data_IF_891667547836
#
_entry.id   IF_891667547836
#
_cell.length_a   1.000
_cell.length_b   1.000
_cell.length_c   1.000
_cell.angle_alpha   90.00
_cell.angle_beta   90.00
_cell.angle_gamma   90.00
#
_symmetry.space_group_name_H-M   'P 1'
#
loop_
_entity.id
_entity.type
_entity.pdbx_description
1 polymer ?
#
# COMPACT_ATOMS: atom_id res chain seq x y z
N UNK A 1 0.43 59.79 4.36
CA UNK A 1 1.11 58.96 4.99
C UNK A 1 -0.45 58.69 6.07
N UNK A 2 -0.88 57.50 6.22
CA UNK A 2 -1.73 56.90 7.19
C UNK A 2 -1.41 55.25 7.67
N UNK A 3 -0.73 55.02 9.00
CA UNK A 3 0.01 53.74 8.64
C UNK A 3 -1.48 52.33 9.34
N UNK A 4 -1.75 51.65 8.38
CA UNK A 4 -2.61 50.56 8.98
C UNK A 4 -1.83 49.54 9.33
N UNK A 5 -1.42 49.33 10.78
CA UNK A 5 -0.74 48.25 11.31
C UNK A 5 -1.73 47.04 11.92
N UNK A 6 -1.29 46.16 10.96
CA UNK A 6 -2.52 44.83 10.82
C UNK A 6 -1.51 43.43 11.82
N UNK A 7 -2.47 43.66 13.22
CA UNK A 7 -2.05 42.93 14.33
C UNK A 7 -2.72 41.54 13.94
N UNK A 8 -1.54 40.43 12.79
CA UNK A 8 -1.38 39.39 12.90
C UNK A 8 -1.58 38.61 14.42
N UNK A 9 -2.64 38.33 14.72
CA UNK A 9 -2.80 37.68 15.97
C UNK A 9 -1.72 36.44 15.64
N UNK A 10 -1.60 36.09 16.74
CA UNK A 10 -0.50 34.56 16.94
C UNK A 10 -2.01 33.83 17.22
N UNK A 11 -2.57 33.17 16.37
CA UNK A 11 -3.19 32.00 16.26
C UNK A 11 -2.45 30.81 16.19
N UNK A 12 -1.49 30.13 17.27
CA UNK A 12 -0.57 29.00 16.69
C UNK A 12 -0.42 28.92 18.21
N UNK A 13 -0.64 28.84 19.22
CA UNK A 13 -0.72 28.25 20.84
C UNK A 13 -1.83 28.20 21.69
N UNK A 14 -2.76 27.70 21.02
CA UNK A 14 -4.37 26.63 21.26
C UNK A 14 -4.13 25.17 20.90
N UNK A 15 -3.31 24.84 20.05
CA UNK A 15 -3.41 23.35 19.47
C UNK A 15 -3.11 22.83 20.92
N UNK A 16 -3.67 22.15 21.69
CA UNK A 16 -3.58 21.19 22.10
C UNK A 16 -2.61 20.65 23.32
N UNK A 17 -2.23 20.78 24.25
CA UNK A 17 -1.94 19.82 25.09
C UNK A 17 -2.53 18.67 24.77
N UNK A 18 -2.27 17.75 23.93
CA UNK A 18 -2.70 16.38 23.79
C UNK A 18 -1.62 15.60 24.76
N UNK A 19 -2.40 15.15 25.71
CA UNK A 19 -1.71 14.84 26.28
C UNK A 19 -0.50 13.64 26.24
N UNK A 20 0.61 13.99 27.01
CA UNK A 20 2.04 13.11 26.37
C UNK A 20 2.04 11.74 27.31
N UNK A 21 0.83 11.47 27.97
CA UNK A 21 0.80 10.28 28.29
C UNK A 21 0.29 8.89 28.07
N UNK A 22 0.57 9.19 26.92
CA UNK A 22 -0.27 7.85 25.73
C UNK A 22 0.87 6.62 25.69
N UNK A 23 0.33 5.65 26.39
CA UNK A 23 1.37 4.91 26.40
C UNK A 23 1.58 4.00 24.65
N UNK A 24 2.11 4.18 23.82
CA UNK A 24 2.31 3.56 22.39
C UNK A 24 2.46 1.55 22.69
N UNK A 25 1.94 1.57 21.14
CA UNK A 25 1.99 -0.16 21.53
C UNK A 25 3.37 -0.91 21.30
N UNK A 26 3.08 -2.05 22.44
CA UNK A 26 4.37 -2.70 22.55
C UNK A 26 4.58 -3.12 21.26
N UNK A 27 3.92 -3.39 20.08
CA UNK A 27 4.58 -4.59 19.23
C UNK A 27 3.66 -3.82 17.75
N UNK A 28 4.28 -3.61 16.69
CA UNK A 28 3.11 -3.47 15.47
C UNK A 28 3.60 -4.58 14.73
N UNK A 29 2.77 -5.58 14.11
CA UNK A 29 2.80 -6.50 13.18
C UNK A 29 2.37 -5.41 11.74
N UNK A 30 3.06 -5.08 10.77
CA UNK A 30 3.31 -4.71 9.54
C UNK A 30 2.17 -6.01 8.74
N UNK A 31 1.56 -6.10 7.70
CA UNK A 31 1.37 -6.89 7.01
C UNK A 31 0.67 -6.87 5.54
N UNK A 32 1.72 -7.10 4.47
CA UNK A 32 1.51 -7.21 3.03
C UNK A 32 0.34 -8.42 2.75
N UNK A 33 -0.79 -8.12 2.42
CA UNK A 33 -1.86 -9.02 2.49
C UNK A 33 -2.05 -9.42 1.00
N UNK A 34 -1.93 -10.84 0.41
CA UNK A 34 -2.27 -10.91 -0.77
C UNK A 34 -3.37 -12.14 -0.62
N UNK A 35 -4.06 -12.45 -1.74
CA UNK A 35 -4.71 -13.58 -2.45
C UNK A 35 -4.48 -14.75 -2.35
N UNK A 36 -3.00 -14.44 -2.52
CA UNK A 36 -2.04 -15.59 -2.57
C UNK A 36 -1.46 -15.84 -1.68
N UNK A 37 -1.44 -17.01 -0.52
CA UNK A 37 -0.82 -16.89 1.39
C UNK A 37 0.60 -16.83 0.66
N UNK A 38 0.77 -17.71 0.12
CA UNK A 38 2.82 -17.51 -0.37
C UNK A 38 2.88 -16.08 -0.88
N UNK A 39 2.41 -15.25 -0.67
CA UNK A 39 3.01 -13.86 -1.17
C UNK A 39 2.51 -12.45 0.26
N UNK A 40 2.07 -13.30 1.27
CA UNK A 40 1.49 -12.19 2.56
C UNK A 40 3.27 -12.50 3.07
N UNK A 41 3.62 -11.30 3.66
CA UNK A 41 4.53 -10.93 4.44
C UNK A 41 4.24 -10.19 5.96
N UNK A 42 4.85 -10.29 6.70
CA UNK A 42 4.79 -10.02 8.01
C UNK A 42 5.82 -9.59 8.74
N UNK A 43 5.60 -8.94 9.44
CA UNK A 43 7.04 -8.02 9.62
C UNK A 43 6.38 -7.17 11.50
N UNK A 44 7.68 -7.66 12.61
CA UNK A 44 6.99 -7.23 14.11
C UNK A 44 8.21 -6.19 14.02
N UNK A 45 7.61 -4.75 14.44
CA UNK A 45 8.50 -3.90 14.71
C UNK A 45 8.35 -4.13 16.70
N UNK A 46 9.15 -4.18 17.60
CA UNK A 46 9.55 -4.44 18.58
C UNK A 46 10.00 -2.74 19.33
N UNK A 47 8.74 -2.15 19.50
CA UNK A 47 8.80 -0.48 20.01
C UNK A 47 10.21 -0.61 21.24
N UNK A 48 9.72 -1.16 22.30
CA UNK A 48 10.93 -1.38 23.76
C UNK A 48 12.08 -1.53 23.05
N UNK A 49 12.36 -2.72 21.85
CA UNK A 49 13.90 -3.29 21.53
C UNK A 49 14.26 -2.27 20.73
N UNK A 50 13.43 -1.51 19.52
CA UNK A 50 13.36 -0.68 18.82
C UNK A 50 14.19 -1.63 17.36
N UNK A 51 13.26 -2.81 17.57
CA UNK A 51 13.67 -3.52 16.19
C UNK A 51 12.92 -3.86 15.34
N UNK A 52 13.45 -4.05 14.11
CA UNK A 52 12.46 -4.48 13.02
C UNK A 52 12.65 -5.89 12.77
N UNK A 53 12.28 -7.10 12.85
CA UNK A 53 12.46 -8.41 11.84
C UNK A 53 11.14 -9.08 10.91
N UNK A 54 11.35 -9.69 10.08
CA UNK A 54 10.53 -9.90 9.48
C UNK A 54 10.50 -11.50 10.26
N UNK A 55 8.93 -11.86 10.37
CA UNK A 55 8.12 -13.16 10.72
C UNK A 55 8.60 -14.33 9.30
N UNK A 56 8.96 -15.18 10.12
CA UNK A 56 9.15 -16.49 8.68
C UNK A 56 7.23 -16.90 8.88
N UNK A 57 6.90 -17.22 7.82
CA UNK A 57 5.09 -17.84 7.54
C UNK A 57 5.13 -19.17 8.37
N UNK A 58 4.23 -19.25 9.10
CA UNK A 58 3.78 -20.76 9.73
C UNK A 58 4.14 -21.74 8.57
N UNK A 59 4.05 -23.33 8.13
CA UNK A 59 3.86 -24.55 7.50
C UNK A 59 3.12 -24.34 6.44
N UNK A 60 1.66 -24.05 6.83
CA UNK A 60 0.69 -23.21 6.18
C UNK A 60 0.38 -22.66 5.37
N UNK A 61 1.58 -21.46 5.85
CA UNK A 61 1.68 -20.35 5.08
C UNK A 61 0.70 -18.75 6.39
N UNK A 62 0.65 -17.91 5.96
CA UNK A 62 -0.04 -16.97 6.32
C UNK A 62 -0.95 -17.17 6.23
N UNK A 63 -2.47 -17.14 7.31
CA UNK A 63 -3.59 -16.77 7.43
C UNK A 63 -3.74 -15.91 8.86
N UNK A 64 -5.42 -15.63 8.54
CA UNK A 64 -5.56 -14.64 9.83
C UNK A 64 -5.38 -15.18 11.30
N UNK A 65 -5.88 -16.62 11.44
CA UNK A 65 -5.67 -17.11 12.58
C UNK A 65 -5.03 -16.85 13.19
N UNK A 66 -3.37 -18.04 11.85
CA UNK A 66 -2.17 -17.74 12.51
C UNK A 66 -1.73 -16.47 12.62
N UNK A 67 -1.70 -15.00 11.99
CA UNK A 67 -1.93 -13.77 12.69
C UNK A 67 -2.24 -13.47 13.95
N UNK A 68 -3.39 -14.04 14.15
CA UNK A 68 -4.06 -13.64 15.21
C UNK A 68 -3.27 -14.18 16.66
N UNK A 69 -2.87 -15.46 16.51
CA UNK A 69 -2.27 -16.65 17.28
C UNK A 69 -0.93 -15.68 17.91
N UNK A 70 -0.13 -15.05 16.66
CA UNK A 70 1.28 -14.47 17.20
C UNK A 70 0.88 -13.39 18.22
N UNK A 71 -0.03 -12.35 17.15
CA UNK A 71 -0.56 -11.21 18.09
C UNK A 71 -1.15 -11.78 19.94
N UNK A 72 -2.12 -12.43 19.79
CA UNK A 72 -1.97 -13.39 21.11
C UNK A 72 -0.81 -13.33 21.94
N UNK A 73 0.22 -14.40 21.81
CA UNK A 73 1.44 -15.03 21.55
C UNK A 73 2.28 -13.26 22.61
N UNK A 74 2.30 -12.35 21.41
CA UNK A 74 3.16 -11.11 21.54
C UNK A 74 2.43 -10.10 22.87
N UNK A 75 0.94 -10.47 22.91
CA UNK A 75 -0.07 -9.14 23.65
C UNK A 75 0.17 -9.43 25.18
N UNK A 76 0.38 -10.85 25.76
CA UNK A 76 1.04 -11.93 26.92
C UNK A 76 2.47 -10.65 27.33
N UNK A 77 3.03 -10.01 26.49
CA UNK A 77 4.13 -8.90 26.98
C UNK A 77 3.64 -7.67 27.04
N UNK A 78 2.84 -7.28 26.00
CA UNK A 78 2.55 -5.84 25.93
C UNK A 78 1.28 -5.44 24.69
N UNK A 79 0.88 -4.22 24.37
CA UNK A 79 -0.36 -4.12 23.71
C UNK A 79 -0.01 -4.13 21.93
N UNK A 80 -0.63 -4.64 21.13
CA UNK A 80 -0.26 -4.86 20.01
C UNK A 80 -1.38 -4.34 18.65
N UNK A 81 -0.28 -3.93 18.19
CA UNK A 81 -1.26 -3.29 16.76
C UNK A 81 -0.67 -4.27 15.36
N UNK A 82 -1.96 -4.27 14.64
CA UNK A 82 -1.82 -5.22 13.47
C UNK A 82 -1.91 -3.98 12.02
N UNK A 83 -1.17 -3.97 11.50
CA UNK A 83 -1.17 -3.10 10.19
C UNK A 83 -1.65 -3.79 9.10
N UNK A 84 -2.59 -3.95 8.60
CA UNK A 84 -2.84 -4.27 6.94
C UNK A 84 -2.71 -3.86 5.65
N UNK A 85 -2.24 -4.21 4.53
CA UNK A 85 -2.54 -3.64 3.06
C UNK A 85 -3.69 -4.19 2.42
N UNK A 86 -4.83 -3.55 3.45
CA UNK A 86 -5.97 -4.49 2.89
C UNK A 86 -6.96 -3.07 2.79
N UNK A 87 -8.52 -2.67 2.70
CA UNK A 87 -9.22 -1.93 3.08
C UNK A 87 -10.02 -2.39 3.81
N UNK A 88 -10.39 -1.60 5.03
CA UNK A 88 -11.31 -1.76 5.68
C UNK A 88 -11.99 -0.39 5.81
N UNK A 89 -13.37 -0.90 5.82
CA UNK A 89 -14.42 0.00 5.64
C UNK A 89 -15.14 -0.16 3.91
N UNK A 90 -16.14 0.96 3.87
CA UNK A 90 -16.62 1.19 2.61
C UNK A 90 -16.74 2.56 1.94
N UNK A 91 -16.98 2.69 0.50
CA UNK A 91 -17.61 3.91 0.28
C UNK A 91 -18.84 4.72 0.51
N UNK A 92 -18.63 5.28 1.51
CA UNK A 92 -19.86 6.40 1.80
C UNK A 92 -21.74 6.65 0.62
N UNK A 93 -20.91 6.56 -0.26
CA UNK A 93 -22.07 6.36 -1.65
C UNK A 93 -22.56 4.60 -1.66
N UNK A 94 -21.85 3.63 -1.58
CA UNK A 94 -22.31 2.07 -1.50
C UNK A 94 -22.88 2.17 -0.10
N UNK A 95 -22.45 2.73 0.95
CA UNK A 95 -23.01 2.21 2.30
C UNK A 95 -24.85 2.90 2.18
N UNK A 96 -24.74 4.15 1.28
CA UNK A 96 -26.55 4.95 1.26
C UNK A 96 -27.08 3.55 0.58
N UNK A 97 -26.66 2.40 -0.24
CA UNK A 97 -27.02 1.91 -1.10
C UNK A 97 -28.12 0.32 -0.21
N UNK A 98 -27.18 0.40 0.80
CA UNK A 98 -27.22 -0.31 1.87
C UNK A 98 -28.99 -1.07 2.18
N UNK A 99 -29.42 -2.18 1.72
CA UNK A 99 -30.87 -1.98 2.31
C UNK A 99 -31.16 -2.55 3.51
N UNK A 100 -32.19 -1.73 4.29
CA UNK A 100 -32.40 -2.32 5.60
C UNK A 100 -32.67 -3.78 5.49
N UNK A 101 -32.28 -4.48 6.06
CA UNK A 101 -32.52 -5.75 6.69
C UNK A 101 -34.15 -5.99 7.53
N UNK A 102 -35.38 -6.43 7.05
CA UNK A 102 -36.59 -6.04 7.58
C UNK A 102 -36.09 -7.07 9.20
N UNK A 103 -35.28 -8.27 9.15
CA UNK A 103 -35.14 -8.98 10.68
C UNK A 103 -33.49 -8.92 11.19
N UNK A 104 -32.67 -7.72 10.83
CA UNK A 104 -31.90 -7.77 11.19
C UNK A 104 -31.35 -5.99 11.70
N UNK A 105 -32.40 -5.03 10.54
CA UNK A 105 -32.50 -3.84 11.03
C UNK A 105 -31.38 -3.54 9.77
N UNK A 106 -30.72 -2.24 9.83
CA UNK A 106 -29.79 -1.51 9.39
C UNK A 106 -28.18 -1.66 10.40
N UNK A 107 -27.34 -1.96 9.47
CA UNK A 107 -26.05 -2.24 10.43
C UNK A 107 -25.67 -1.02 10.91
N UNK A 108 -24.73 -1.29 12.07
CA UNK A 108 -24.46 -0.03 12.90
C UNK A 108 -23.39 0.99 12.15
N UNK A 109 -22.03 0.23 11.51
CA UNK A 109 -21.13 0.54 11.49
C UNK A 109 -20.68 -0.56 10.56
N UNK A 110 -19.68 -0.53 9.60
CA UNK A 110 -18.82 -1.89 9.20
C UNK A 110 -18.36 -2.82 9.37
N UNK A 111 -17.76 -2.81 11.14
CA UNK A 111 -17.88 -4.20 11.21
C UNK A 111 -19.30 -5.20 11.39
N UNK A 112 -20.32 -4.40 12.04
CA UNK A 112 -21.71 -4.85 12.36
C UNK A 112 -22.23 -5.45 10.52
N UNK A 113 -21.81 -4.35 9.52
CA UNK A 113 -22.50 -4.87 8.36
C UNK A 113 -21.45 -6.13 8.09
N UNK A 114 -20.25 -6.29 8.02
CA UNK A 114 -19.51 -7.59 7.19
C UNK A 114 -19.63 -8.58 8.36
N UNK A 115 -20.07 -8.32 9.41
CA UNK A 115 -20.34 -9.70 9.87
C UNK A 115 -21.66 -10.30 9.49
N UNK A 116 -22.33 -9.46 9.64
CA UNK A 116 -23.58 -9.94 8.90
C UNK A 116 -23.34 -10.24 7.35
N UNK A 117 -23.11 -9.43 6.37
CA UNK A 117 -23.21 -9.40 4.91
C UNK A 117 -22.12 -10.86 4.72
N UNK A 118 -21.02 -10.59 5.01
CA UNK A 118 -19.88 -11.59 4.81
C UNK A 118 -20.40 -12.96 4.76
N UNK A 119 -21.75 -13.39 5.07
CA UNK A 119 -22.23 -14.59 5.34
C UNK A 119 -22.93 -14.63 4.12
N UNK A 120 -23.28 -14.33 3.78
CA UNK A 120 -24.25 -14.45 2.01
C UNK A 120 -23.79 -15.06 0.98
N UNK A 121 -24.50 -16.24 0.49
CA UNK A 121 -23.98 -16.44 -0.49
C UNK A 121 -23.37 -15.69 -1.40
N UNK A 122 -22.31 -15.82 -2.40
CA UNK A 122 -21.95 -14.58 -3.85
C UNK A 122 -21.86 -13.32 -3.15
N UNK A 123 -21.34 -13.16 -2.08
CA UNK A 123 -21.10 -11.95 -1.23
C UNK A 123 -19.37 -11.81 -1.64
N UNK A 124 -18.63 -12.64 -1.71
CA UNK A 124 -17.13 -12.85 -2.05
C UNK A 124 -17.21 -13.24 -3.64
N UNK A 125 -18.19 -13.30 -4.42
CA UNK A 125 -17.92 -13.79 -5.82
C UNK A 125 -17.89 -12.12 -7.04
N UNK A 126 -16.75 -12.49 -7.53
CA UNK A 126 -16.18 -11.39 -8.78
C UNK A 126 -17.41 -11.09 -9.79
N UNK A 127 -18.27 -9.75 -9.86
CA UNK A 127 -18.59 -9.78 -11.46
C UNK A 127 -17.86 -9.40 -12.56
N UNK A 128 -18.37 -9.31 -13.84
CA UNK A 128 -17.62 -8.99 -15.08
C UNK A 128 -18.24 -7.71 -15.69
N UNK A 129 -20.01 -8.65 -15.17
CA UNK A 129 -21.02 -7.46 -16.37
C UNK A 129 -21.44 -6.11 -14.81
N UNK A 130 -21.01 -5.31 -15.08
CA UNK A 130 -21.92 -3.89 -14.62
C UNK A 130 -23.51 -4.47 -13.91
N UNK A 131 -24.17 -5.28 -14.88
CA UNK A 131 -25.76 -5.31 -14.72
C UNK A 131 -25.94 -6.68 -13.56
N UNK A 132 -24.69 -7.19 -13.52
CA UNK A 132 -24.45 -8.30 -12.40
C UNK A 132 -23.93 -7.61 -11.20
N UNK A 133 -23.56 -6.39 -10.88
CA UNK A 133 -23.21 -6.06 -10.15
C UNK A 133 -24.08 -4.81 -8.70
N UNK A 134 -24.00 -5.19 -7.77
CA UNK A 134 -25.35 -4.95 -6.97
C UNK A 134 -24.36 -5.17 -5.81
N UNK A 135 -25.16 -4.18 -4.29
CA UNK A 135 -24.94 -4.45 -2.84
C UNK A 135 -24.68 -6.10 -2.21
N UNK A 136 -25.22 -6.47 -2.77
CA UNK A 136 -24.69 -7.93 -2.41
C UNK A 136 -23.68 -8.72 -3.22
N UNK A 137 -23.19 -8.25 -4.16
CA UNK A 137 -22.07 -8.45 -4.92
C UNK A 137 -21.38 -7.46 -5.34
N UNK A 138 -20.16 -7.02 -4.40
CA UNK A 138 -19.90 -5.46 -4.25
C UNK A 138 -19.01 -5.85 -5.06
N UNK A 139 -17.89 -6.80 -5.40
CA UNK A 139 -16.49 -7.12 -6.06
C UNK A 139 -16.77 -7.46 -7.54
N UNK A 140 -16.07 -6.78 -8.39
CA UNK A 140 -16.16 -6.39 -10.07
C UNK A 140 -14.83 -6.50 -10.20
N UNK A 141 -14.42 -6.79 -11.71
CA UNK A 141 -13.47 -6.95 -12.62
C UNK A 141 -13.46 -5.82 -13.42
N UNK A 142 -12.58 -5.22 -13.51
CA UNK A 142 -12.74 -3.53 -15.02
C UNK A 142 -12.60 -4.31 -16.14
N UNK A 143 -13.08 -4.04 -17.04
CA UNK A 143 -12.88 -4.74 -18.42
C UNK A 143 -12.91 -3.37 -19.50
N UNK A 144 -11.94 -3.41 -20.93
CA UNK A 144 -12.24 -2.05 -21.85
C UNK A 144 -13.74 -2.22 -22.75
N UNK A 145 -14.12 -0.65 -22.52
CA UNK A 145 -15.56 -1.09 -23.24
C UNK A 145 -16.32 -0.81 -22.25
N UNK A 146 -17.31 -1.57 -22.45
CA UNK A 146 -18.86 -1.75 -21.38
C UNK A 146 -19.04 -1.92 -20.01
N UNK A 147 -17.52 -2.53 -19.83
CA UNK A 147 -17.31 -3.53 -18.55
C UNK A 147 -16.43 -2.13 -18.15
N UNK A 148 -15.90 -1.18 -18.84
CA UNK A 148 -14.81 -0.19 -17.75
C UNK A 148 -15.30 0.11 -16.22
N UNK A 149 -14.39 0.91 -15.23
CA UNK A 149 -14.74 1.60 -14.27
C UNK A 149 -16.25 2.53 -13.81
N UNK A 150 -16.26 3.00 -15.02
CA UNK A 150 -17.20 4.37 -14.93
C UNK A 150 -18.35 3.78 -15.38
N UNK A 151 -18.75 2.54 -15.67
CA UNK A 151 -20.22 1.89 -15.85
C UNK A 151 -20.22 1.23 -14.16
N UNK A 152 -19.76 0.63 -13.68
CA UNK A 152 -19.84 -0.01 -11.93
C UNK A 152 -19.98 1.59 -11.53
N UNK A 153 -19.14 2.82 -11.40
CA UNK A 153 -19.49 4.21 -10.56
C UNK A 153 -20.57 4.48 -11.01
N UNK A 154 -21.18 3.95 -11.58
CA UNK A 154 -22.41 5.11 -12.03
C UNK A 154 -23.48 4.40 -11.33
N UNK A 155 -23.37 3.18 -10.51
CA UNK A 155 -24.55 2.30 -10.30
C UNK A 155 -24.01 3.10 -8.23
N UNK A 156 -23.41 3.52 -8.30
CA UNK A 156 -23.71 4.49 -6.69
C UNK A 156 -23.24 5.84 -6.80
N UNK A 157 -24.29 6.08 -6.18
CA UNK A 157 -24.88 8.09 -5.85
C UNK A 157 -23.19 7.77 -4.90
N UNK A 158 -22.37 8.99 -5.37
CA UNK A 158 -21.61 9.33 -4.76
C UNK A 158 -20.18 9.15 -4.91
N UNK A 159 -20.19 7.96 -5.66
CA UNK A 159 -18.72 6.89 -6.12
C UNK A 159 -18.27 6.16 -5.46
N UNK A 160 -17.49 5.29 -5.68
CA UNK A 160 -17.29 4.40 -5.67
C UNK A 160 -15.48 4.36 -5.07
N UNK A 161 -15.35 5.54 -4.30
CA UNK A 161 -13.73 5.70 -3.59
C UNK A 161 -14.73 6.31 -2.04
N UNK A 162 -13.65 6.33 -1.44
CA UNK A 162 -13.55 6.45 0.01
C UNK A 162 -12.84 7.87 -0.16
N UNK A 163 -13.23 8.70 1.29
CA UNK A 163 -12.53 9.95 1.25
C UNK A 163 -11.23 9.88 1.59
N UNK A 164 -10.90 9.22 2.31
CA UNK A 164 -9.64 8.69 1.94
C UNK A 164 -8.91 7.72 0.82
N UNK A 165 -9.54 7.43 0.45
CA UNK A 165 -9.19 7.03 -1.13
C UNK A 165 -8.46 7.69 -1.93
N UNK A 166 -9.94 8.36 -2.35
CA UNK A 166 -9.76 9.91 -3.38
C UNK A 166 -8.64 10.70 -3.03
N UNK A 167 -7.74 10.84 -1.72
CA UNK A 167 -6.77 11.86 -1.24
C UNK A 167 -5.96 11.16 -1.39
N UNK A 168 -5.48 9.65 -1.32
CA UNK A 168 -4.18 8.95 -1.48
C UNK A 168 -3.76 8.45 -2.96
N UNK A 169 -5.15 8.79 -3.80
CA UNK A 169 -5.31 8.51 -5.11
C UNK A 169 -5.42 6.85 -5.16
N UNK A 170 -5.83 5.79 -4.21
CA UNK A 170 -6.45 4.62 -4.08
C UNK A 170 -7.62 4.44 -5.20
N UNK A 171 -7.62 3.06 -5.60
CA UNK A 171 -8.25 2.79 -6.29
C UNK A 171 -9.74 2.65 -5.93
N UNK A 172 -10.80 1.97 -6.57
CA UNK A 172 -11.89 1.40 -5.85
C UNK A 172 -11.81 0.39 -5.29
N UNK A 173 -12.52 0.55 -3.93
CA UNK A 173 -11.89 -1.05 -2.62
C UNK A 173 -12.64 -2.54 -3.42
N UNK A 174 -13.71 -2.18 -4.16
CA UNK A 174 -14.36 -3.38 -5.07
C UNK A 174 -13.70 -3.67 -6.41
N UNK A 175 -12.87 -2.82 -6.47
CA UNK A 175 -11.81 -3.16 -8.23
C UNK A 175 -11.23 -4.53 -7.55
N UNK A 176 -10.99 -6.02 -8.39
CA UNK A 176 -10.39 -6.64 -7.77
C UNK A 176 -9.38 -7.37 -8.86
N UNK A 177 -9.22 -6.46 -10.51
CA UNK A 177 -8.57 -6.81 -11.22
C UNK A 177 -8.77 -5.72 -12.57
N UNK A 178 -8.22 -5.58 -13.36
CA UNK A 178 -8.30 -4.64 -14.96
C UNK A 178 -7.44 -3.48 -14.28
N UNK A 179 -7.30 -2.95 -13.32
CA UNK A 179 -6.59 -1.87 -12.64
C UNK A 179 -5.42 -1.93 -12.14
N UNK A 180 -4.10 -1.54 -12.69
CA UNK A 180 -2.72 -1.48 -12.21
C UNK A 180 -3.12 -0.81 -10.42
N UNK A 181 -2.28 -1.57 -9.62
CA UNK A 181 -2.46 -1.30 -8.20
C UNK A 181 -4.07 -1.35 -7.71
N UNK A 182 -4.30 -2.16 -7.87
CA UNK A 182 -6.47 -2.39 -7.44
C UNK A 182 -5.69 -3.66 -6.01
N UNK A 183 -5.84 -3.21 -4.93
CA UNK A 183 -5.77 -3.55 -3.71
C UNK A 183 -7.44 -4.96 -3.35
N UNK A 184 -7.80 -4.49 -3.79
CA UNK A 184 -9.37 -5.42 -3.78
C UNK A 184 -9.80 -6.96 -3.50
N UNK A 185 -8.62 -7.55 -4.69
CA UNK A 185 -8.25 -8.85 -4.73
C UNK A 185 -8.11 -9.30 -3.12
N UNK A 186 -6.73 -8.75 -2.69
CA UNK A 186 -6.65 -9.10 -1.23
C UNK A 186 -7.27 -8.39 -0.34
N UNK A 187 -8.18 -7.46 -0.20
CA UNK A 187 -9.32 -6.96 1.12
C UNK A 187 -10.30 -8.61 0.66
N UNK A 188 -10.58 -8.47 -0.62
CA UNK A 188 -11.89 -9.56 -0.41
C UNK A 188 -11.63 -10.91 0.12
N UNK A 189 -9.93 -11.30 0.07
CA UNK A 189 -10.02 -12.23 0.63
C UNK A 189 -9.96 -11.98 1.77
N UNK A 190 -9.12 -11.02 2.40
CA UNK A 190 -8.94 -10.51 4.02
C UNK A 190 -10.77 -10.67 4.55
N UNK A 191 -11.34 -10.05 4.10
CA UNK A 191 -12.35 -9.95 4.57
C UNK A 191 -13.78 -11.34 4.31
N UNK A 192 -13.07 -12.34 3.59
CA UNK A 192 -13.96 -13.49 3.85
C UNK A 192 -13.11 -14.23 4.72
N UNK A 193 -11.33 -13.97 5.64
CA UNK A 193 -11.17 -14.32 6.44
C UNK A 193 -11.57 -14.40 7.86
N UNK A 194 -11.72 -12.86 7.65
CA UNK A 194 -12.67 -11.87 8.81
C UNK A 194 -13.80 -11.94 9.33
N UNK A 195 -14.60 -12.09 8.23
CA UNK A 195 -16.25 -12.14 8.30
C UNK A 195 -16.46 -13.12 9.72
N UNK A 196 -15.81 -14.38 9.53
CA UNK A 196 -16.48 -15.32 10.33
C UNK A 196 -16.04 -15.21 11.92
N UNK A 197 -14.99 -14.67 12.26
CA UNK A 197 -14.59 -14.13 13.35
C UNK A 197 -15.24 -12.68 13.82
N UNK A 198 -15.85 -12.02 13.30
CA UNK A 198 -16.58 -10.72 13.89
C UNK A 198 -17.92 -11.24 14.36
N UNK A 199 -18.58 -12.21 14.63
CA UNK A 199 -19.65 -12.89 15.58
C UNK A 199 -19.37 -13.62 16.40
N UNK A 200 -17.93 -13.43 17.13
CA UNK A 200 -17.25 -14.65 18.29
C UNK A 200 -17.06 -12.87 19.71
N UNK A 201 -17.12 -13.76 20.55
CA UNK A 201 -16.09 -13.29 21.65
C UNK A 201 -14.37 -13.35 21.26
N UNK A 202 -14.22 -11.94 21.00
CA UNK A 202 -13.26 -11.97 19.99
C UNK A 202 -11.71 -11.02 20.84
N UNK A 203 -10.79 -11.84 20.92
CA UNK A 203 -9.72 -11.43 21.57
C UNK A 203 -8.83 -10.47 20.33
N UNK A 204 -9.39 -9.45 19.65
CA UNK A 204 -8.83 -8.22 18.70
C UNK A 204 -10.21 -7.60 18.46
N UNK A 205 -9.47 -5.94 17.86
CA UNK A 205 -10.80 -4.86 17.61
C UNK A 205 -10.31 -4.19 16.49
N UNK A 206 -11.45 -3.90 15.70
CA UNK A 206 -10.90 -3.32 14.34
C UNK A 206 -11.42 -1.76 14.76
N UNK A 207 -9.79 -0.99 14.46
CA UNK A 207 -9.50 0.31 14.34
C UNK A 207 -10.26 0.89 12.96
N UNK A 208 -10.87 2.21 12.52
CA UNK A 208 -11.45 2.56 13.96
C UNK A 208 -12.92 2.14 14.50
N UNK A 209 -13.51 1.30 13.90
CA UNK A 209 -14.92 0.90 13.93
C UNK A 209 -15.30 0.73 15.79
N UNK A 210 -14.23 0.26 16.67
CA UNK A 210 -14.54 -0.08 17.89
C UNK A 210 -13.94 0.79 18.90
N UNK A 211 -13.39 1.64 18.29
CA UNK A 211 -13.18 2.99 19.63
C UNK A 211 -11.56 3.60 19.18
N UNK A 212 -11.28 4.97 19.70
CA UNK A 212 -9.50 5.39 19.47
C UNK A 212 -8.49 4.35 19.73
N UNK A 213 -7.46 4.76 19.08
CA UNK A 213 -6.60 3.37 19.33
C UNK A 213 -6.06 3.20 20.18
N UNK A 214 -5.84 4.37 21.36
CA UNK A 214 -5.14 4.43 22.54
C UNK A 214 -6.09 3.12 23.53
N UNK A 215 -7.42 3.57 23.42
CA UNK A 215 -8.35 3.19 24.17
C UNK A 215 -8.26 1.39 23.64
N UNK A 216 -8.24 0.73 22.34
CA UNK A 216 -8.01 -0.39 21.73
C UNK A 216 -6.87 -0.89 22.46
N UNK A 217 -5.81 0.02 22.81
CA UNK A 217 -4.32 -0.92 23.27
C UNK A 217 -4.42 -0.86 24.70
N UNK A 218 -5.41 -0.18 25.27
CA UNK A 218 -5.57 -0.57 26.81
C UNK A 218 -5.44 -1.67 26.94
N UNK A 219 -5.18 -2.42 28.18
CA UNK A 219 -4.88 -3.90 28.87
C UNK A 219 -4.68 -4.34 28.13
N UNK A 220 -3.63 -4.32 27.41
CA UNK A 220 -2.64 -5.43 26.47
C UNK A 220 -3.41 -5.56 24.88
N UNK A 221 -4.32 -4.71 24.90
CA UNK A 221 -5.27 -5.01 23.64
C UNK A 221 -4.95 -5.27 22.43
N UNK A 222 -5.40 -6.37 21.52
CA UNK A 222 -5.28 -6.46 20.12
C UNK A 222 -5.95 -5.66 19.31
N UNK A 223 -5.14 -4.79 18.42
CA UNK A 223 -5.81 -3.96 17.39
C UNK A 223 -5.13 -3.92 16.01
N UNK A 224 -6.24 -4.87 14.83
CA UNK A 224 -6.48 -4.68 13.92
C UNK A 224 -7.03 -2.44 13.11
N UNK A 225 -5.74 -2.59 11.96
CA UNK A 225 -6.19 -1.39 11.46
C UNK A 225 -5.28 -1.38 10.29
N UNK A 226 -6.03 -0.58 9.13
CA UNK A 226 -5.69 -0.48 7.69
C UNK A 226 -4.33 0.24 7.90
N UNK A 227 -3.58 0.00 6.59
CA UNK A 227 -1.78 0.43 6.22
C UNK A 227 -2.72 0.49 4.97
N UNK A 228 -1.47 1.72 4.42
CA UNK A 228 -1.49 1.91 2.79
C UNK A 228 0.12 2.24 2.72
N UNK A 229 0.88 1.44 2.24
CA UNK A 229 2.32 1.32 1.88
C UNK A 229 3.13 3.34 1.29
N UNK A 230 1.87 3.61 0.47
CA UNK A 230 2.32 4.87 0.20
C UNK A 230 2.63 5.84 0.81
N UNK A 231 1.48 5.71 2.00
CA UNK A 231 2.08 7.10 3.31
C UNK A 231 3.22 6.49 4.14
N UNK A 232 3.17 5.21 4.27
CA UNK A 232 4.59 4.10 5.24
C UNK A 232 5.74 4.97 4.15
N UNK A 233 6.01 4.80 3.09
CA UNK A 233 7.11 5.30 2.62
C UNK A 233 7.76 6.40 2.67
N UNK A 234 6.52 7.54 2.72
CA UNK A 234 6.75 8.74 3.13
C UNK A 234 7.00 9.33 4.58
N UNK A 235 6.46 8.71 5.52
CA UNK A 235 6.92 8.64 6.68
C UNK A 235 8.29 7.76 7.23
N UNK A 236 8.41 7.34 6.82
CA UNK A 236 9.86 6.45 6.83
C UNK A 236 11.23 7.38 6.12
N UNK A 237 11.33 8.09 5.07
CA UNK A 237 12.00 8.55 4.27
C UNK A 237 11.89 9.89 4.14
N UNK A 238 10.80 10.77 4.54
CA UNK A 238 11.24 12.61 4.78
C UNK A 238 12.40 12.58 5.94
N UNK A 239 12.70 14.02 5.99
CA UNK A 239 13.47 13.96 6.95
C UNK A 239 12.76 14.38 7.99
N UNK A 240 11.84 15.23 7.64
CA UNK A 240 10.80 15.96 8.98
C UNK A 240 9.46 15.09 9.24
N UNK A 241 8.46 15.09 9.63
CA UNK A 241 7.49 14.65 10.13
C UNK A 241 6.54 15.92 10.23
N UNK A 242 5.18 16.21 10.45
CA UNK A 242 4.54 15.79 8.71
C UNK A 242 5.38 16.23 7.74
N UNK A 243 4.73 15.68 6.53
CA UNK A 243 5.29 15.33 5.46
C UNK A 243 4.04 15.25 4.50
N UNK A 244 4.50 15.81 3.24
CA UNK A 244 3.64 15.21 1.73
C UNK A 244 4.12 13.70 1.19
N UNK A 245 3.30 13.30 0.14
CA UNK A 245 3.34 11.75 -0.32
C UNK A 245 4.66 11.79 -0.95
N UNK A 246 5.54 10.85 -0.74
CA UNK A 246 6.63 10.40 -1.20
C UNK A 246 6.22 9.16 -2.93
N UNK A 247 6.41 9.04 -3.92
CA UNK A 247 6.31 8.43 -4.75
C UNK A 247 7.29 7.64 -4.86
N UNK A 248 7.23 6.09 -4.46
CA UNK A 248 8.18 5.38 -4.74
C UNK A 248 7.85 4.27 -5.61
N UNK A 249 9.04 3.64 -6.85
CA UNK A 249 8.03 2.78 -8.10
C UNK A 249 8.48 1.27 -7.41
N UNK A 250 7.47 0.99 -6.51
CA UNK A 250 8.25 -0.37 -5.47
C UNK A 250 8.22 -1.48 -6.77
N UNK A 251 7.60 -1.89 -7.65
CA UNK A 251 7.96 -2.62 -8.76
C UNK A 251 9.18 -2.45 -9.76
N UNK A 252 10.10 -1.39 -9.59
CA UNK A 252 11.59 -1.35 -10.05
C UNK A 252 12.69 -1.58 -9.01
N UNK A 253 13.48 -3.05 -9.03
CA UNK A 253 13.93 -3.31 -8.08
C UNK A 253 14.96 -2.27 -7.92
N UNK A 254 16.18 -1.34 -8.70
CA UNK A 254 16.55 -0.52 -8.82
C UNK A 254 16.37 0.88 -7.66
N UNK A 255 14.63 0.70 -7.61
CA UNK A 255 14.14 2.14 -6.55
C UNK A 255 13.88 1.34 -5.28
N UNK A 256 13.78 0.07 -5.11
CA UNK A 256 14.04 -0.60 -3.85
C UNK A 256 15.07 -0.85 -3.40
N UNK A 257 16.04 -1.08 -4.31
CA UNK A 257 17.01 -1.03 -3.60
C UNK A 257 17.89 0.49 -2.79
N UNK A 258 17.56 1.06 -3.63
CA UNK A 258 17.61 2.56 -2.96
C UNK A 258 17.13 3.01 -2.15
N UNK A 259 15.27 2.67 -1.89
CA UNK A 259 14.86 3.17 -1.06
C UNK A 259 15.14 2.80 0.22
N UNK A 260 15.72 1.38 0.63
CA UNK A 260 16.41 0.99 1.59
C UNK A 260 17.77 0.86 1.95
N UNK A 261 18.48 1.47 0.94
CA UNK A 261 19.53 2.18 1.40
C UNK A 261 19.38 3.28 1.71
N UNK A 262 18.73 4.68 1.60
CA UNK A 262 18.02 5.59 2.47
C UNK A 262 17.22 5.28 3.48
N UNK A 263 16.62 4.66 3.80
CA UNK A 263 15.91 4.19 5.20
C UNK A 263 17.33 3.70 5.79
N UNK A 264 18.13 2.74 5.42
CA UNK A 264 19.40 2.65 6.63
C UNK A 264 19.97 3.89 6.73
N UNK A 265 20.05 4.61 5.91
CA UNK A 265 20.98 5.99 6.23
C UNK A 265 20.45 7.19 6.81
N UNK A 266 19.03 6.76 7.60
CA UNK A 266 17.67 8.02 7.72
C UNK A 266 18.29 8.57 8.85
N UNK A 267 18.45 9.95 9.10
CA UNK A 267 18.93 10.36 10.54
C UNK A 267 18.00 9.77 11.58
N UNK A 268 16.84 9.78 12.00
CA UNK A 268 16.20 8.86 12.87
C UNK A 268 16.43 7.83 13.20
N UNK A 269 16.60 7.07 12.05
CA UNK A 269 17.19 5.71 12.65
C UNK A 269 18.38 5.52 13.32
N UNK A 270 19.35 6.22 12.95
CA UNK A 270 20.58 6.41 14.02
C UNK A 270 20.41 7.25 15.24
N UNK A 271 19.73 8.13 15.34
CA UNK A 271 19.25 9.13 16.56
C UNK A 271 18.70 8.20 17.27
N UNK A 272 18.09 7.11 17.21
CA UNK A 272 16.92 6.37 17.79
C UNK A 272 17.84 5.27 17.76
N UNK A 273 18.95 4.64 17.19
CA UNK A 273 19.20 3.29 17.48
C UNK A 273 18.27 2.38 16.86
N UNK A 274 17.74 2.48 16.27
CA UNK A 274 16.97 1.13 15.40
C UNK A 274 17.70 0.39 14.86
N UNK A 275 17.65 -0.95 15.31
CA UNK A 275 17.95 -2.39 14.50
C UNK A 275 16.81 -2.30 13.05
N UNK A 276 16.83 -2.18 12.01
CA UNK A 276 16.07 -2.85 10.95
C UNK A 276 16.28 -3.85 10.35
N UNK A 277 17.03 -4.57 10.93
CA UNK A 277 17.84 -6.20 10.29
C UNK A 277 17.69 -6.04 9.28
N UNK A 278 17.69 -7.09 8.56
CA UNK A 278 18.35 -7.64 6.86
C UNK A 278 16.99 -6.77 6.31
N UNK A 279 17.53 -5.90 5.00
CA UNK A 279 16.92 -5.72 4.04
C UNK A 279 17.36 -6.45 2.75
N UNK A 280 17.21 -8.01 2.81
CA UNK A 280 17.45 -9.06 2.01
C UNK A 280 16.05 -8.83 0.90
N UNK A 281 15.32 -9.46 2.34
CA UNK A 281 13.29 -9.97 1.19
C UNK A 281 13.15 -8.44 0.88
N UNK A 282 13.12 -7.47 1.53
CA UNK A 282 12.86 -5.78 1.07
C UNK A 282 13.13 -5.53 -0.13
N UNK A 283 14.33 -5.75 -0.57
CA UNK A 283 14.81 -5.71 -1.68
C UNK A 283 14.84 -6.64 -2.95
N UNK A 284 14.48 -7.80 -2.29
CA UNK A 284 14.39 -8.65 -3.41
C UNK A 284 12.87 -8.68 -4.18
N UNK A 285 11.79 -8.48 -3.10
CA UNK A 285 10.30 -8.48 -3.66
C UNK A 285 9.52 -7.39 -3.33
N UNK A 286 7.98 -6.87 -3.68
CA UNK A 286 7.49 -5.67 -3.77
C UNK A 286 6.82 -5.94 -2.19
N UNK A 287 6.53 -7.10 -1.85
CA UNK A 287 5.60 -7.74 -0.85
C UNK A 287 6.28 -7.28 0.84
N UNK A 288 7.11 -7.73 0.53
CA UNK A 288 8.71 -7.61 1.59
C UNK A 288 8.67 -6.34 1.87
N UNK A 289 8.33 -5.41 0.75
CA UNK A 289 9.23 -4.41 1.12
C UNK A 289 8.45 -3.01 1.22
N UNK A 290 6.85 -3.60 1.38
CA UNK A 290 6.34 -2.96 1.71
C UNK A 290 5.70 -2.90 3.12
N UNK A 291 5.53 -4.32 3.62
CA UNK A 291 5.61 -4.51 5.01
C UNK A 291 7.06 -3.94 5.83
N UNK A 292 7.58 -4.05 5.40
CA UNK A 292 8.90 -3.72 5.95
C UNK A 292 9.02 -1.54 6.08
N UNK A 293 8.59 -1.33 5.00
CA UNK A 293 8.70 -0.15 5.16
C UNK A 293 7.34 0.86 6.29
N UNK A 294 6.40 0.02 5.87
CA UNK A 294 5.18 0.32 7.07
C UNK A 294 5.70 -0.15 8.44
N UNK A 295 6.39 -0.98 8.92
CA UNK A 295 7.19 -1.56 10.26
C UNK A 295 7.77 -0.09 10.34
N UNK A 296 9.03 -0.20 9.90
CA UNK A 296 9.92 1.04 10.43
C UNK A 296 8.87 2.46 10.22
N UNK A 297 7.95 3.11 8.95
CA UNK A 297 7.14 3.90 9.50
C UNK A 297 6.09 4.24 11.13
N UNK A 298 5.46 3.00 11.25
CA UNK A 298 4.83 3.43 12.35
C UNK A 298 5.66 3.02 14.23
N UNK A 299 6.86 2.22 13.49
CA UNK A 299 8.22 2.40 14.44
C UNK A 299 8.70 3.93 14.41
N UNK A 300 8.89 4.79 13.40
CA UNK A 300 9.36 6.21 13.45
C UNK A 300 8.22 6.73 14.05
N UNK A 301 7.64 6.89 14.06
CA UNK A 301 6.13 7.67 14.12
C UNK A 301 6.03 7.37 15.87
N UNK A 302 6.09 6.36 16.54
CA UNK A 302 6.06 6.12 17.89
C UNK A 302 7.29 6.74 18.43
N UNK A 303 8.55 6.56 18.17
CA UNK A 303 9.73 7.10 18.86
C UNK A 303 9.89 8.66 18.50
N UNK A 304 8.88 8.91 17.49
CA UNK A 304 9.33 10.29 17.62
C UNK A 304 8.35 11.07 18.34
N UNK A 305 7.09 10.27 18.73
CA UNK A 305 6.04 10.99 19.54
C UNK A 305 5.06 11.64 18.37
N UNK A 306 5.21 11.42 17.08
CA UNK A 306 4.12 11.32 16.21
C UNK A 306 2.81 10.83 15.76
N UNK A 307 1.40 11.75 15.75
CA UNK A 307 0.49 10.56 15.91
C UNK A 307 0.27 10.07 14.53
N UNK A 308 -0.16 8.83 14.67
CA UNK A 308 0.01 7.63 13.64
C UNK A 308 -1.39 8.24 12.81
N UNK A 309 -2.62 9.40 13.18
CA UNK A 309 -3.53 9.13 13.12
C UNK A 309 -3.91 10.29 12.89
N UNK A 310 -4.77 11.20 12.00
CA UNK A 310 -5.39 12.45 12.15
C UNK A 310 -6.65 12.07 12.04
N UNK A 311 -7.46 12.79 13.17
CA UNK A 311 -9.02 12.73 12.72
C UNK A 311 -9.75 13.21 12.04
N UNK A 312 -9.25 14.39 10.93
CA UNK A 312 -9.84 14.82 10.55
C UNK A 312 -9.74 13.71 8.91
N UNK A 313 -9.27 12.41 8.52
CA UNK A 313 -9.29 11.29 8.14
C UNK A 313 -9.98 10.49 8.51
N UNK A 314 -10.16 10.02 9.74
CA UNK A 314 -11.28 9.15 10.38
C UNK A 314 -12.72 9.06 10.09
N UNK A 315 -13.48 8.12 10.11
CA UNK A 315 -14.64 7.65 9.75
C UNK A 315 -15.09 6.25 10.73
N UNK A 316 -15.50 6.22 11.61
CA UNK A 316 -15.73 5.29 12.44
C UNK A 316 -17.01 4.54 12.46
N UNK A 317 -17.75 4.77 11.52
CA UNK A 317 -18.84 4.38 10.85
C UNK A 317 -19.08 3.58 9.86
N UNK A 318 -18.23 3.94 8.73
CA UNK A 318 -18.38 3.55 7.27
C UNK A 318 -17.23 3.20 6.74
N UNK A 319 -16.35 4.66 6.33
CA UNK A 319 -15.17 4.35 5.91
C UNK A 319 -14.02 3.78 6.35
N UNK A 320 -13.56 3.83 7.50
CA UNK A 320 -12.73 3.70 8.09
C UNK A 320 -11.63 5.31 8.31
N UNK A 321 -10.28 4.48 8.11
CA UNK A 321 -9.03 5.44 8.10
C UNK A 321 -8.14 4.53 7.59
N UNK A 322 -7.00 5.41 7.24
CA UNK A 322 -5.42 4.47 7.07
C UNK A 322 -4.67 5.19 8.42
N UNK A 323 -3.66 4.19 9.04
CA UNK A 323 -2.28 4.43 9.37
C UNK A 323 -1.97 5.30 8.65
N UNK A 324 -0.55 6.37 9.52
CA UNK A 324 0.00 7.08 8.67
C UNK A 324 -0.89 8.27 7.97
N UNK A 325 -1.90 8.68 7.93
CA UNK A 325 -2.82 9.60 7.89
C UNK A 325 -2.34 11.07 8.37
N UNK A 326 -1.71 10.84 9.97
CA UNK A 326 -0.97 12.10 10.86
C UNK A 326 -0.14 12.52 10.16
N UNK A 327 1.20 11.44 10.00
CA UNK A 327 2.41 11.87 9.67
C UNK A 327 2.36 12.52 8.40
N UNK A 328 1.77 11.79 7.61
CA UNK A 328 1.61 12.24 5.87
C UNK A 328 0.21 12.69 5.59
N UNK A 329 0.22 13.43 5.02
CA UNK A 329 -0.70 14.28 4.39
C UNK A 329 -1.60 13.92 3.32
N UNK A 330 -2.88 13.37 3.58
CA UNK A 330 -3.06 12.56 2.32
C UNK A 330 -3.15 13.02 0.66
N UNK A 331 -3.96 14.80 0.62
CA UNK A 331 -4.05 14.81 0.00
C UNK A 331 -2.47 15.93 -0.49
N UNK A 332 -1.66 15.84 0.16
CA UNK A 332 -0.34 16.65 -0.13
C UNK A 332 0.49 15.82 -1.01
N UNK A 333 0.25 16.17 -1.80
CA UNK A 333 2.03 15.53 -2.97
C UNK A 333 2.88 16.12 -2.46
N UNK A 334 4.25 16.05 -2.37
CA UNK A 334 5.56 16.64 -2.17
C UNK A 334 6.42 17.32 -3.95
N UNK A 335 5.34 18.32 -3.57
CA UNK A 335 5.85 19.13 -4.64
C UNK A 335 6.51 20.48 -4.06
N UNK A 336 7.99 20.11 -5.29
CA UNK A 336 9.09 20.92 -5.48
C UNK A 336 9.94 21.09 -4.57
N UNK A 337 10.32 20.82 -2.58
CA UNK A 337 11.15 20.14 -2.59
C UNK A 337 11.56 18.51 -3.23
N UNK A 338 13.28 18.74 -3.64
CA UNK A 338 13.57 17.80 -4.31
C UNK A 338 13.56 16.81 -3.47
N UNK A 339 12.95 15.25 -3.74
CA UNK A 339 12.30 14.18 -2.64
C UNK A 339 14.15 14.04 -2.10
N UNK A 340 14.50 13.61 -1.13
CA UNK A 340 15.01 12.73 -0.06
C UNK A 340 15.96 12.03 -1.41
N UNK A 341 15.19 10.75 -2.31
CA UNK A 341 15.49 10.26 -3.59
C UNK A 341 16.65 11.25 -4.07
N UNK A 342 15.75 12.31 -4.70
CA UNK A 342 16.60 13.38 -5.94
C UNK A 342 17.22 13.52 -5.26
N UNK A 343 17.81 14.20 -4.08
CA UNK A 343 18.98 14.96 -3.33
C UNK A 343 20.24 14.07 -3.23
N UNK A 344 19.26 12.87 -3.04
CA UNK A 344 20.65 11.73 -3.04
C UNK A 344 21.33 11.04 -4.04
N UNK A 345 19.87 10.84 -4.98
CA UNK A 345 20.44 10.68 -6.80
C UNK A 345 21.01 11.38 -6.96
N UNK A 346 21.28 12.80 -6.88
CA UNK A 346 22.28 14.01 -7.17
C UNK A 346 23.57 13.89 -6.42
N UNK A 347 23.69 13.51 -5.42
CA UNK A 347 24.78 13.24 -4.34
C UNK A 347 25.36 12.16 -4.72
N UNK A 348 25.17 11.08 -4.94
CA UNK A 348 25.44 9.54 -5.65
C UNK A 348 25.93 9.84 -7.13
N UNK A 349 25.27 10.38 -7.36
CA UNK A 349 26.28 10.73 -9.09
C UNK A 349 27.31 11.67 -8.64
N UNK A 350 27.55 12.69 -7.70
CA UNK A 350 28.47 13.30 -7.17
C UNK A 350 29.84 12.36 -6.54
N UNK A 351 29.91 11.83 -6.12
CA UNK A 351 30.39 10.52 -5.13
C UNK A 351 30.84 9.53 -5.68
N UNK A 352 30.48 9.17 -6.65
CA UNK A 352 31.05 8.31 -7.96
C UNK A 352 31.80 9.22 -9.31
N UNK A 353 31.87 10.52 -9.00
CA UNK A 353 32.63 11.32 -9.95
C UNK A 353 33.97 11.85 -9.73
N UNK A 354 33.89 11.89 -8.06
CA UNK A 354 35.64 12.29 -8.07
C UNK A 354 36.75 11.69 -8.45
N UNK A 355 36.56 10.45 -9.01
CA UNK A 355 37.50 9.38 -9.37
C UNK A 355 37.94 9.37 -11.12
N UNK A 356 36.87 9.97 -11.58
CA UNK A 356 36.90 9.56 -13.20
C UNK A 356 36.65 11.08 -13.96
N UNK A 357 37.39 11.97 -13.21
CA UNK A 357 37.33 13.11 -14.61
C UNK A 357 38.75 13.23 -15.23
N UNK A 358 38.54 12.22 -16.16
CA UNK A 358 39.38 12.43 -17.41
C UNK A 358 38.66 10.71 -17.76
N UNK A 359 37.76 10.89 -18.37
CA UNK A 359 37.11 10.26 -19.66
C UNK A 359 35.51 10.06 -19.68
N UNK A 360 35.68 10.54 -21.34
CA UNK A 360 34.27 10.76 -21.72
C UNK A 360 32.80 11.25 -21.98
N UNK A 361 32.56 12.48 -22.21
CA UNK A 361 30.96 12.79 -23.05
C UNK A 361 31.00 11.79 -23.99
N UNK A 362 30.61 10.65 -23.61
CA UNK A 362 29.75 9.55 -24.40
C UNK A 362 28.95 8.64 -23.44
N UNK A 363 27.48 8.94 -22.74
CA UNK A 363 27.02 8.11 -22.37
C UNK A 363 26.08 8.79 -23.69
N UNK A 364 25.70 7.62 -24.70
CA UNK A 364 24.81 7.26 -26.02
C UNK A 364 23.92 6.54 -24.69
N UNK A 365 22.76 6.69 -24.67
CA UNK A 365 22.10 5.75 -24.09
C UNK A 365 22.03 4.33 -24.43
N UNK A 366 21.94 3.02 -23.94
CA UNK A 366 22.06 1.65 -24.51
C UNK A 366 20.58 1.71 -25.46
N UNK A 367 21.00 2.10 -26.77
CA UNK A 367 19.68 1.49 -27.59
C UNK A 367 19.72 0.18 -27.72
N UNK A 368 18.76 -0.36 -27.85
CA UNK A 368 18.91 -2.35 -28.05
C UNK A 368 17.96 -1.99 -29.06
N UNK A 369 18.75 -2.49 -30.43
CA UNK A 369 17.81 -3.04 -31.58
C UNK A 369 17.30 -3.99 -31.22
N UNK A 370 16.15 -4.43 -32.09
CA UNK A 370 15.17 -5.22 -31.93
C UNK A 370 16.21 -6.69 -32.67
N UNK A 371 16.71 -8.04 -32.39
CA UNK A 371 17.26 -8.51 -33.00
C UNK A 371 16.54 -9.24 -34.36
N UNK A 372 15.65 -9.59 -34.67
CA UNK A 372 14.92 -10.19 -35.31
C UNK A 372 15.79 -9.77 -36.82
N UNK A 373 15.79 -10.28 -37.92
CA UNK A 373 16.03 -9.96 -39.03
C UNK A 373 15.60 -9.33 -39.71
N UNK A 374 15.90 -8.22 -40.59
CA UNK A 374 15.16 -7.02 -41.02
C UNK A 374 14.78 -6.10 -40.24
N UNK A 375 14.54 -5.84 -38.71
CA UNK A 375 13.74 -5.37 -37.67
C UNK A 375 14.48 -3.45 -37.66
N UNK A 376 13.89 -2.42 -38.11
CA UNK A 376 14.90 -1.36 -37.18
C UNK A 376 14.22 -0.93 -36.23
N UNK A 377 13.66 -1.23 -35.42
CA UNK A 377 12.93 -0.73 -33.96
C UNK A 377 14.04 -1.06 -33.16
N UNK A 378 14.24 0.41 -32.67
CA UNK A 378 15.30 0.77 -31.69
C UNK A 378 14.62 0.93 -30.45
N UNK A 379 14.89 0.19 -28.97
CA UNK A 379 14.70 0.27 -27.59
C UNK A 379 15.18 1.16 -27.25
N UNK A 380 14.93 2.52 -27.08
CA UNK A 380 15.45 3.78 -25.79
C UNK A 380 15.80 3.44 -24.46
N UNK A 381 17.14 3.40 -23.85
CA UNK A 381 17.30 3.24 -22.21
C UNK A 381 16.69 2.00 -21.47
N UNK A 382 15.91 1.49 -22.32
CA UNK A 382 15.27 0.02 -21.91
C UNK A 382 14.74 -1.25 -22.78
N UNK A 383 14.58 -2.26 -23.03
CA UNK A 383 13.83 -2.85 -23.58
C UNK A 383 12.54 -3.20 -23.51
N UNK A 384 11.74 -2.51 -22.74
CA UNK A 384 10.52 -2.35 -22.79
C UNK A 384 9.62 -2.08 -24.02
N UNK A 385 8.30 -2.33 -23.51
CA UNK A 385 7.50 -2.98 -24.81
C UNK A 385 8.11 -3.96 -26.17
N UNK A 386 9.39 -4.56 -25.92
CA UNK A 386 9.29 -5.79 -26.91
C UNK A 386 8.55 -6.54 -26.93
N UNK A 387 7.82 -7.05 -26.03
CA UNK A 387 6.96 -8.04 -25.92
C UNK A 387 5.61 -7.38 -26.54
N UNK A 388 4.78 -6.24 -27.16
CA UNK A 388 3.97 -5.81 -27.81
C UNK A 388 4.43 -5.80 -29.44
N UNK A 389 5.82 -5.90 -29.02
CA UNK A 389 6.28 -5.28 -30.60
C UNK A 389 6.88 -6.91 -31.31
N UNK A 390 7.24 -7.39 -31.12
CA UNK A 390 7.86 -9.27 -31.32
C UNK A 390 6.36 -10.10 -31.62
N UNK A 391 5.63 -9.88 -30.41
CA UNK A 391 3.93 -10.76 -30.07
C UNK A 391 2.93 -10.21 -31.37
N UNK A 392 3.48 -9.25 -32.27
CA UNK A 392 2.76 -8.97 -33.43
C UNK A 392 2.97 -9.14 -34.74
N UNK A 393 2.41 -10.03 -35.17
CA UNK A 393 2.57 -10.55 -37.10
C UNK A 393 2.54 -9.82 -37.66
N UNK A 394 1.97 -8.80 -37.75
CA UNK A 394 2.35 -7.63 -38.31
C UNK A 394 3.17 -6.51 -38.29
N UNK A 395 4.02 -6.59 -37.66
CA UNK A 395 5.67 -6.06 -37.05
C UNK A 395 6.77 -7.14 -37.54
N UNK A 396 6.39 -8.02 -37.64
CA UNK A 396 7.16 -9.51 -38.34
C UNK A 396 6.97 -10.01 -38.95
N UNK A 397 6.37 -9.76 -39.94
CA UNK A 397 5.28 -10.86 -41.21
C UNK A 397 6.33 -12.20 -41.75
N UNK A 398 7.45 -12.36 -41.33
CA UNK A 398 8.57 -13.15 -41.74
C UNK A 398 8.89 -13.74 -40.52
N UNK A 399 8.98 -13.31 -39.77
CA UNK A 399 9.58 -14.08 -38.72
C UNK A 399 8.06 -15.36 -38.20
N UNK A 400 8.45 -16.42 -37.92
CA UNK A 400 7.62 -17.39 -37.71
C UNK A 400 6.22 -16.82 -38.15
N UNK A 401 6.17 -16.92 -39.45
CA UNK A 401 4.76 -16.83 -40.62
C UNK A 401 3.41 -17.76 -40.05
N UNK A 402 4.17 -19.10 -39.43
CA UNK A 402 3.01 -20.29 -39.09
C UNK A 402 2.72 -20.01 -37.57
N UNK A 403 3.39 -18.92 -36.93
CA UNK A 403 2.72 -18.59 -35.07
C UNK A 403 1.74 -17.07 -35.52
N UNK A 404 0.55 -17.44 -34.92
CA UNK A 404 -0.12 -16.18 -35.35
C UNK A 404 -0.46 -15.45 -33.80
N UNK A 405 -0.35 -16.22 -32.59
CA UNK A 405 -0.64 -16.31 -31.38
C UNK A 405 0.77 -15.25 -30.61
N UNK A 406 -0.40 -14.53 -29.86
CA UNK A 406 1.47 -13.17 -29.29
C UNK A 406 1.90 -13.89 -28.42
N UNK A 407 1.46 -14.78 -27.46
CA UNK A 407 2.00 -15.51 -26.36
C UNK A 407 3.31 -16.24 -26.69
N UNK A 408 2.84 -16.95 -28.07
CA UNK A 408 3.58 -18.00 -28.67
C UNK A 408 4.92 -17.50 -29.23
N UNK A 409 4.54 -16.41 -30.15
CA UNK A 409 5.60 -15.50 -30.43
C UNK A 409 6.53 -15.09 -29.57
N UNK A 410 5.90 -14.95 -28.23
CA UNK A 410 6.99 -14.22 -27.52
C UNK A 410 8.20 -15.49 -26.23
N UNK A 411 7.14 -16.67 -26.48
CA UNK A 411 8.05 -18.07 -26.23
C UNK A 411 9.43 -17.50 -26.91
N UNK A 412 9.00 -17.87 -28.62
CA UNK A 412 9.80 -18.17 -29.14
C UNK A 412 10.94 -16.99 -29.33
N UNK A 413 10.85 -16.47 -29.22
CA UNK A 413 11.44 -14.31 -29.16
C UNK A 413 12.56 -14.45 -27.96
N UNK A 414 12.51 -15.84 -26.35
CA UNK A 414 12.97 -15.56 -25.90
C UNK A 414 13.98 -17.31 -25.78
N UNK A 415 13.34 -17.34 -26.65
CA UNK A 415 14.12 -19.19 -26.91
C UNK A 415 15.34 -19.10 -28.07
N UNK A 416 15.32 -18.25 -28.95
CA UNK A 416 15.90 -17.92 -30.21
C UNK A 416 17.12 -16.81 -30.23
N UNK A 417 16.29 -15.86 -29.10
CA UNK A 417 17.26 -14.52 -28.84
C UNK A 417 17.41 -14.29 -27.23
N UNK A 418 17.33 -15.66 -26.30
CA UNK A 418 17.76 -15.19 -24.80
C UNK A 418 18.76 -14.47 -24.51
N UNK A 419 20.14 -14.23 -25.03
CA UNK A 419 21.24 -13.22 -24.89
C UNK A 419 20.75 -11.96 -24.99
N UNK A 420 19.48 -11.66 -26.09
CA UNK A 420 19.48 -10.32 -26.07
C UNK A 420 18.95 -9.76 -24.69
N UNK A 421 18.05 -10.28 -23.88
CA UNK A 421 17.84 -10.16 -22.43
C UNK A 421 18.69 -9.94 -21.67
N UNK A 422 20.45 -10.76 -21.96
CA UNK A 422 21.71 -10.35 -20.98
C UNK A 422 21.62 -8.73 -20.98
#
# INVERSE_FOLDING_TARGET
MTASGARRRNRKSRESEVSRDRDPPSYFLSVDWSKCAGKRSVYLSDVRRRRIERHDPPEAGWNLEALLDLADGLSRDGSVLIGMDVVLGVPKGYWQSVPDDRRRGAPKDFVDWLSSRGQFAGFFETVADPADWGVNRPWFEVRKGAGGLTAFTNKVRGGMRRRIDAATGGNPVFAVSGMPGTVGSGTRDFWRELSPHLSLDRRFKIWPFEGEIDALLEDRGVALCEIHPALAYAAALADDLPTGRIKVTKGDVRCRKHACNCLGRADWVHRHRVDLGSFHAAKANDDDFDAHFTAAAVLRCVLEGVALVDIAWTDATVEGSMLLAGPVEPNRKNGGSQSPLRRMAGRAARWGSSASSAISRSQRGNDHRCPIPGCRKVFRDSRRGWDGHVGSPRMHPEWHPEVRRAKERRRLFRAEFGDWFE
#
